data_IF_033624239185
#
_entry.id   IF_033624239185
#
_cell.length_a   1.000
_cell.length_b   1.000
_cell.length_c   1.000
_cell.angle_alpha   90.00
_cell.angle_beta   90.00
_cell.angle_gamma   90.00
#
_symmetry.space_group_name_H-M   'P 1'
#
loop_
_entity.id
_entity.type
_entity.pdbx_description
1 polymer ?
#
# COMPACT_ATOMS: atom_id res chain seq x y z
N UNK A 1 -41.00 -9.80 -17.17
CA UNK A 1 -40.45 -9.93 -15.83
C UNK A 1 -40.99 -8.49 -15.40
N UNK A 2 -40.29 -7.71 -14.02
CA UNK A 2 -40.46 -6.93 -13.26
C UNK A 2 -39.12 -6.33 -13.41
N UNK A 3 -38.60 -5.46 -13.54
CA UNK A 3 -37.31 -4.62 -13.47
C UNK A 3 -37.08 -4.29 -12.61
N UNK A 4 -35.58 -4.86 -12.07
CA UNK A 4 -35.62 -4.50 -11.03
C UNK A 4 -35.06 -2.82 -11.01
N UNK A 5 -35.01 -2.63 -9.49
CA UNK A 5 -34.75 -0.84 -9.84
C UNK A 5 -32.90 -0.84 -9.02
N UNK A 6 -32.10 -0.56 -9.84
CA UNK A 6 -30.78 -0.12 -9.11
C UNK A 6 -29.99 0.87 -8.45
N UNK A 7 -29.39 0.36 -7.36
CA UNK A 7 -28.54 1.70 -6.30
C UNK A 7 -28.55 2.76 -7.55
N UNK A 8 -28.33 3.87 -6.92
CA UNK A 8 -28.04 4.93 -7.16
C UNK A 8 -26.27 4.83 -6.50
N UNK A 9 -25.60 5.69 -7.73
CA UNK A 9 -24.13 5.41 -7.94
C UNK A 9 -23.60 6.96 -7.24
N UNK A 10 -22.74 7.10 -6.67
CA UNK A 10 -21.89 8.51 -6.90
C UNK A 10 -20.70 7.92 -7.68
N UNK A 11 -19.34 8.82 -8.15
CA UNK A 11 -18.34 8.31 -8.60
C UNK A 11 -17.25 9.21 -8.12
N UNK A 12 -16.08 9.16 -7.61
CA UNK A 12 -15.32 9.99 -7.56
C UNK A 12 -14.20 9.80 -7.81
N UNK A 13 -12.57 9.72 -7.49
CA UNK A 13 -11.19 9.68 -8.47
C UNK A 13 -11.40 8.32 -9.58
N UNK A 14 -11.12 8.49 -10.73
CA UNK A 14 -10.77 7.50 -11.48
C UNK A 14 -9.08 6.85 -10.63
N UNK A 15 -9.15 5.19 -10.77
CA UNK A 15 -7.92 4.54 -10.04
C UNK A 15 -7.71 3.57 -11.38
N UNK A 16 -6.29 3.80 -11.92
CA UNK A 16 -5.12 2.75 -11.91
C UNK A 16 -4.79 2.04 -11.42
N UNK A 17 -4.19 0.39 -11.10
CA UNK A 17 -3.45 -0.31 -10.78
C UNK A 17 -2.88 -0.90 -12.11
N UNK A 18 -1.33 -0.22 -12.15
CA UNK A 18 -0.64 -0.86 -12.87
C UNK A 18 0.19 -2.02 -12.47
N UNK A 19 0.72 -3.57 -12.77
CA UNK A 19 1.00 -4.10 -12.61
C UNK A 19 2.32 -4.46 -13.67
N UNK A 20 3.71 -4.71 -12.80
CA UNK A 20 4.77 -5.03 -13.44
C UNK A 20 5.49 -5.84 -13.08
N UNK A 21 6.40 -6.84 -13.99
CA UNK A 21 7.42 -8.15 -13.54
C UNK A 21 8.91 -7.25 -14.01
N UNK A 22 9.55 -7.45 -13.27
CA UNK A 22 11.27 -6.98 -13.92
C UNK A 22 11.43 -7.94 -14.90
N UNK A 23 12.09 -7.59 -15.84
CA UNK A 23 13.34 -8.71 -16.58
C UNK A 23 14.22 -8.59 -15.83
N UNK A 24 14.70 -9.50 -14.69
CA UNK A 24 15.59 -9.57 -14.19
C UNK A 24 16.47 -10.31 -14.61
N UNK A 25 16.88 -10.85 -15.98
CA UNK A 25 18.20 -11.11 -16.64
C UNK A 25 18.32 -10.20 -17.74
N UNK A 26 17.54 -9.22 -18.21
CA UNK A 26 18.12 -8.02 -18.77
C UNK A 26 18.31 -7.14 -17.14
N UNK A 27 17.95 -6.84 -16.44
CA UNK A 27 18.59 -6.39 -15.15
C UNK A 27 20.23 -6.84 -14.83
N UNK A 28 20.19 -7.88 -14.84
CA UNK A 28 21.76 -8.52 -14.59
C UNK A 28 22.75 -8.23 -15.36
N UNK A 29 22.10 -8.81 -16.56
CA UNK A 29 23.15 -8.36 -17.73
C UNK A 29 23.77 -6.77 -18.45
N UNK A 30 22.72 -5.69 -17.45
CA UNK A 30 22.45 -4.41 -17.75
C UNK A 30 24.02 -4.06 -17.73
N UNK A 31 24.61 -3.03 -17.62
CA UNK A 31 25.85 -2.13 -17.78
C UNK A 31 25.57 -1.28 -16.07
N UNK A 32 26.38 -1.09 -15.40
CA UNK A 32 26.26 -0.58 -14.15
C UNK A 32 25.19 0.83 -14.50
N UNK A 33 25.79 1.76 -15.73
CA UNK A 33 25.34 3.21 -15.82
C UNK A 33 24.10 3.41 -16.12
N UNK A 34 23.11 2.00 -16.61
CA UNK A 34 22.00 2.35 -17.38
C UNK A 34 21.32 1.74 -16.02
N UNK A 35 21.92 1.23 -15.16
CA UNK A 35 20.92 0.79 -14.28
C UNK A 35 20.75 1.94 -12.69
N UNK A 36 21.93 2.55 -12.42
CA UNK A 36 22.26 4.19 -11.81
C UNK A 36 20.95 4.64 -12.78
N UNK A 37 20.82 4.95 -14.65
CA UNK A 37 19.89 5.47 -14.35
C UNK A 37 18.54 4.90 -14.58
N UNK A 38 17.88 4.08 -14.65
CA UNK A 38 17.13 3.25 -14.67
C UNK A 38 16.45 3.37 -13.31
N UNK A 39 17.14 3.74 -12.38
CA UNK A 39 17.28 3.71 -10.62
C UNK A 39 17.12 5.00 -10.79
N UNK A 40 17.70 6.12 -10.98
CA UNK A 40 17.40 7.57 -10.90
C UNK A 40 16.05 8.16 -11.28
N UNK A 41 15.82 7.58 -12.40
CA UNK A 41 14.57 8.21 -13.52
C UNK A 41 13.16 7.35 -13.03
N UNK A 42 13.30 6.35 -12.29
CA UNK A 42 12.24 5.70 -11.44
C UNK A 42 11.78 6.14 -10.17
N UNK A 43 12.81 6.58 -9.44
CA UNK A 43 13.01 7.09 -8.46
C UNK A 43 12.26 8.56 -8.41
N UNK A 44 13.04 9.10 -9.60
CA UNK A 44 12.94 10.64 -9.67
C UNK A 44 11.18 10.55 -9.95
N UNK A 45 10.74 9.69 -11.52
CA UNK A 45 9.30 9.52 -11.33
C UNK A 45 8.30 8.98 -10.81
N UNK A 46 8.08 8.23 -9.33
CA UNK A 46 7.95 7.38 -8.43
C UNK A 46 7.52 8.67 -7.21
N UNK A 47 8.57 9.52 -6.95
CA UNK A 47 8.69 10.18 -5.96
C UNK A 47 7.63 11.38 -6.27
N UNK A 48 7.51 12.12 -7.87
CA UNK A 48 7.45 12.83 -8.52
C UNK A 48 5.28 12.40 -8.62
N UNK A 49 5.08 11.42 -8.26
CA UNK A 49 3.94 10.85 -8.43
C UNK A 49 3.15 10.76 -7.05
N UNK A 50 4.40 10.32 -5.71
CA UNK A 50 3.44 10.42 -4.74
C UNK A 50 3.29 11.89 -3.70
N UNK A 51 4.75 12.91 -4.07
CA UNK A 51 4.76 14.48 -3.49
C UNK A 51 3.74 15.09 -3.88
N UNK A 52 2.38 14.86 -4.42
CA UNK A 52 1.52 15.72 -5.01
C UNK A 52 1.54 16.56 -4.11
N UNK A 53 1.64 18.47 -4.92
CA UNK A 53 1.98 19.40 -3.71
C UNK A 53 0.40 19.84 -3.05
N UNK A 54 -0.87 19.40 -3.57
CA UNK A 54 -1.96 19.35 -3.50
C UNK A 54 -3.29 17.95 -3.98
N UNK A 55 -3.65 17.86 -2.37
CA UNK A 55 -4.35 16.86 -2.63
C UNK A 55 -5.65 16.58 -3.36
N UNK A 56 -6.23 17.60 -3.91
CA UNK A 56 -7.41 17.59 -4.95
C UNK A 56 -6.49 17.30 -6.55
N UNK A 57 -5.24 17.24 -6.01
CA UNK A 57 -4.59 16.69 -7.72
C UNK A 57 -4.76 15.18 -7.60
N UNK A 58 -5.24 14.39 -6.40
CA UNK A 58 -5.12 12.75 -6.33
C UNK A 58 -4.15 12.08 -5.40
N UNK A 59 -3.84 10.59 -6.03
CA UNK A 59 -2.88 10.31 -4.85
C UNK A 59 -2.15 9.15 -5.15
N UNK A 60 -1.05 8.77 -5.25
CA UNK A 60 -0.17 7.71 -5.84
C UNK A 60 0.39 6.95 -5.03
N UNK A 61 0.58 5.73 -4.39
CA UNK A 61 1.79 4.68 -4.14
C UNK A 61 1.90 3.59 -4.97
N UNK A 62 3.62 3.46 -4.17
CA UNK A 62 4.26 2.23 -5.19
C UNK A 62 4.45 1.14 -3.87
N UNK A 63 4.05 -0.27 -4.86
CA UNK A 63 4.12 -1.37 -3.43
C UNK A 63 5.20 -2.88 -4.54
N UNK A 64 5.42 -3.47 -3.72
CA UNK A 64 6.23 -4.35 -4.20
C UNK A 64 5.51 -5.65 -3.39
N UNK A 65 4.71 -6.69 -4.98
CA UNK A 65 4.49 -7.79 -4.20
C UNK A 65 5.08 -8.96 -4.24
N UNK A 66 4.41 -9.63 -3.62
CA UNK A 66 4.82 -10.99 -2.94
C UNK A 66 4.19 -12.30 -4.11
N UNK A 67 5.35 -12.89 -5.10
CA UNK A 67 4.73 -13.51 -5.66
C UNK A 67 5.28 -13.94 -7.23
N UNK A 68 4.40 -14.22 -8.42
CA UNK A 68 5.47 -14.29 -9.76
C UNK A 68 4.82 -13.89 -10.72
N UNK A 69 3.42 -13.24 -10.31
CA UNK A 69 2.09 -13.16 -11.32
C UNK A 69 2.34 -11.16 -11.44
N UNK A 70 3.73 -10.65 -10.49
CA UNK A 70 3.82 -8.90 -10.42
C UNK A 70 4.92 -8.77 -9.20
N UNK A 71 5.88 -8.34 -9.66
CA UNK A 71 7.18 -7.98 -8.91
C UNK A 71 6.89 -6.41 -8.45
N UNK A 72 6.19 -5.92 -8.83
CA UNK A 72 5.64 -4.13 -8.70
C UNK A 72 4.46 -3.73 -8.99
N UNK A 73 3.40 -2.80 -7.98
CA UNK A 73 2.10 -2.40 -8.38
C UNK A 73 2.40 -0.98 -8.14
N UNK A 74 1.83 -0.32 -9.37
CA UNK A 74 1.31 1.44 -9.41
C UNK A 74 -0.09 1.56 -9.11
N UNK A 75 -0.14 1.98 -7.90
CA UNK A 75 -1.10 2.70 -7.23
C UNK A 75 -1.56 3.73 -8.14
N UNK A 76 -2.69 4.40 -8.87
CA UNK A 76 -3.20 6.37 -8.99
C UNK A 76 -3.97 6.56 -9.14
N UNK A 77 -4.88 7.04 -8.19
CA UNK A 77 -5.80 7.58 -8.16
C UNK A 77 -5.87 9.49 -8.73
N UNK A 78 -6.90 9.65 -9.46
CA UNK A 78 -7.02 11.14 -10.35
C UNK A 78 -8.22 11.17 -10.66
N UNK A 79 -8.45 12.75 -10.51
CA UNK A 79 -9.77 13.67 -11.24
C UNK A 79 -10.36 13.59 -12.49
N UNK A 80 -9.41 13.38 -13.53
CA UNK A 80 -9.71 12.62 -14.96
C UNK A 80 -8.94 11.78 -15.73
N UNK A 81 -9.59 10.67 -16.21
CA UNK A 81 -9.02 9.93 -16.98
C UNK A 81 -7.28 10.09 -18.12
N UNK A 82 -7.56 11.69 -18.29
CA UNK A 82 -6.46 11.77 -19.21
C UNK A 82 -5.04 12.21 -18.29
N UNK A 83 -5.38 12.03 -16.90
CA UNK A 83 -4.58 11.75 -15.88
C UNK A 83 -3.99 10.94 -15.87
N UNK A 84 -4.09 9.70 -15.82
CA UNK A 84 -4.11 8.27 -15.51
C UNK A 84 -3.55 7.98 -16.78
N UNK A 85 -4.19 8.14 -17.90
CA UNK A 85 -3.30 7.74 -19.52
C UNK A 85 -1.74 8.39 -19.64
N UNK A 86 -1.78 10.05 -18.90
CA UNK A 86 -0.80 10.23 -19.25
C UNK A 86 0.50 10.17 -18.52
N UNK A 87 -0.07 9.44 -16.89
CA UNK A 87 0.91 8.81 -16.37
C UNK A 87 1.52 7.17 -16.46
N UNK A 88 0.83 6.48 -17.20
CA UNK A 88 0.88 5.32 -18.00
C UNK A 88 2.07 5.79 -18.94
N UNK A 89 1.76 6.45 -19.87
CA UNK A 89 2.69 6.48 -21.16
C UNK A 89 3.98 7.36 -20.82
N UNK A 90 4.07 8.11 -19.61
CA UNK A 90 4.95 8.68 -18.97
C UNK A 90 6.36 8.10 -17.86
N UNK A 91 5.49 6.65 -17.69
CA UNK A 91 6.11 5.59 -17.09
C UNK A 91 7.20 4.58 -18.26
N UNK A 92 6.27 4.62 -19.16
CA UNK A 92 6.99 3.97 -20.69
C UNK A 92 8.42 4.49 -21.26
N UNK A 93 8.23 5.69 -21.06
CA UNK A 93 9.65 7.22 -21.02
C UNK A 93 10.40 6.73 -20.25
N UNK A 94 10.69 6.26 -19.09
CA UNK A 94 11.49 6.55 -17.75
C UNK A 94 12.73 4.93 -18.88
N UNK A 95 13.84 5.45 -18.21
CA UNK A 95 14.84 4.00 -18.33
C UNK A 95 14.57 2.91 -17.25
N UNK A 96 13.66 3.14 -16.30
CA UNK A 96 13.53 1.97 -15.08
C UNK A 96 11.84 1.31 -16.02
N UNK A 97 11.57 1.63 -17.06
CA UNK A 97 10.02 0.92 -17.86
C UNK A 97 11.01 -0.41 -18.94
N UNK A 98 12.38 -0.34 -19.16
CA UNK A 98 12.91 -0.95 -20.38
C UNK A 98 13.22 -1.90 -19.62
N UNK A 99 13.36 -1.98 -18.31
CA UNK A 99 13.69 -3.45 -17.40
C UNK A 99 11.82 -3.67 -16.96
N UNK A 100 11.15 -3.72 -17.78
CA UNK A 100 9.90 -3.76 -16.98
C UNK A 100 8.52 -4.60 -18.25
N UNK A 101 8.60 -5.92 -17.97
CA UNK A 101 7.10 -5.87 -18.43
C UNK A 101 6.28 -5.63 -17.94
N UNK A 102 4.98 -5.39 -18.12
CA UNK A 102 3.40 -5.16 -18.04
C UNK A 102 2.84 -6.35 -17.85
N UNK A 103 2.28 -6.95 -16.42
CA UNK A 103 1.98 -8.15 -16.01
C UNK A 103 0.43 -8.33 -16.45
N UNK A 104 -0.01 -6.97 -15.44
CA UNK A 104 -1.83 -7.05 -15.67
C UNK A 104 -1.98 -5.52 -15.63
N UNK A 105 -3.22 -5.43 -15.00
CA UNK A 105 -3.61 -3.64 -14.95
C UNK A 105 -4.93 -3.64 -14.66
N UNK A 106 -5.41 -2.72 -13.45
CA UNK A 106 -7.03 -2.63 -13.43
C UNK A 106 -7.38 -1.13 -13.57
N UNK A 107 -8.61 -0.62 -14.40
CA UNK A 107 -8.87 0.86 -14.39
C UNK A 107 -10.21 0.88 -14.15
N UNK A 108 -10.65 1.76 -12.88
CA UNK A 108 -12.00 1.80 -12.12
C UNK A 108 -12.51 3.09 -11.94
N UNK A 109 -12.90 3.51 -11.08
CA UNK A 109 -13.67 5.24 -10.19
C UNK A 109 -14.02 4.18 -9.46
N UNK A 110 -13.41 5.84 -7.99
CA UNK A 110 -13.96 5.28 -6.75
C UNK A 110 -15.65 5.18 -6.39
N UNK A 111 -16.14 4.30 -6.11
CA UNK A 111 -17.91 4.41 -5.86
C UNK A 111 -18.36 4.81 -4.59
N UNK A 112 -19.66 4.76 -4.36
CA UNK A 112 -20.54 4.51 -3.22
C UNK A 112 -21.44 4.43 -3.72
N UNK A 113 -22.47 3.63 -3.14
CA UNK A 113 -23.53 3.22 -3.34
C UNK A 113 -24.57 3.28 -2.30
N UNK A 114 -25.41 3.73 -3.16
CA UNK A 114 -27.12 4.32 -2.40
C UNK A 114 -27.61 3.04 -1.12
N UNK A 115 -26.86 1.89 -1.25
CA UNK A 115 -27.08 0.91 0.18
C UNK A 115 -27.10 1.75 1.73
N UNK A 116 -25.91 2.85 1.17
CA UNK A 116 -25.91 3.79 2.90
C UNK A 116 -26.56 4.99 3.02
N UNK A 117 -26.91 4.90 2.15
CA UNK A 117 -28.56 6.21 2.49
C UNK A 117 -29.55 6.32 1.08
N UNK A 118 -30.63 6.52 1.30
CA UNK A 118 -31.33 6.61 0.47
C UNK A 118 -31.23 8.03 0.10
N UNK A 119 -30.75 9.27 0.54
CA UNK A 119 -31.04 10.62 -0.32
C UNK A 119 -29.69 10.88 -0.98
N UNK A 120 -28.74 9.40 -0.74
CA UNK A 120 -27.71 9.56 -2.37
C UNK A 120 -28.47 9.26 -3.42
N UNK A 121 -29.91 9.13 -3.32
CA UNK A 121 -30.50 9.39 -4.92
C UNK A 121 -30.93 10.36 -5.55
N UNK A 122 -30.71 11.47 -4.26
CA UNK A 122 -30.91 13.05 -5.40
C UNK A 122 -29.51 13.57 -5.15
N UNK A 123 -28.15 12.92 -4.95
CA UNK A 123 -26.77 13.60 -5.06
C UNK A 123 -26.21 13.96 -3.81
N UNK A 124 -25.17 13.76 -3.66
CA UNK A 124 -24.62 13.56 -2.53
C UNK A 124 -24.02 15.48 -1.20
N UNK A 125 -24.54 15.93 -2.41
CA UNK A 125 -24.54 17.40 -2.03
C UNK A 125 -26.48 17.86 -1.01
N UNK A 126 -26.73 16.77 -1.45
CA UNK A 126 -28.30 16.93 -0.80
C UNK A 126 -28.68 15.98 0.63
N UNK A 127 -27.46 15.13 1.09
CA UNK A 127 -27.30 14.40 2.06
C UNK A 127 -27.60 15.72 3.66
N UNK A 128 -28.55 15.23 4.38
CA UNK A 128 -28.81 16.18 5.66
C UNK A 128 -27.71 16.44 6.49
N UNK A 129 -27.17 14.62 7.09
CA UNK A 129 -26.06 14.58 7.56
C UNK A 129 -24.62 14.77 7.38
N UNK A 130 -24.20 16.20 8.09
CA UNK A 130 -22.52 16.54 7.49
C UNK A 130 -21.33 15.15 7.88
N UNK A 131 -21.87 14.05 9.17
CA UNK A 131 -21.16 13.02 9.65
C UNK A 131 -21.19 12.26 7.99
N UNK A 132 -22.53 11.65 8.28
CA UNK A 132 -22.28 10.60 6.77
C UNK A 132 -21.65 11.64 5.43
N UNK A 133 -22.04 12.91 5.03
CA UNK A 133 -21.36 13.26 4.22
C UNK A 133 -20.46 13.69 4.08
N UNK A 134 -19.50 13.96 5.53
CA UNK A 134 -17.95 13.90 5.16
C UNK A 134 -17.62 12.53 5.39
N UNK A 135 -18.00 11.55 5.72
CA UNK A 135 -17.66 9.91 5.58
C UNK A 135 -17.14 9.42 4.00
N UNK A 136 -18.35 9.70 3.25
CA UNK A 136 -19.05 10.04 1.66
C UNK A 136 -17.84 10.95 1.29
N UNK A 137 -17.48 11.82 1.39
CA UNK A 137 -16.60 12.63 0.43
C UNK A 137 -15.15 12.20 0.52
N UNK A 138 -14.89 11.31 1.74
CA UNK A 138 -13.56 10.73 2.07
C UNK A 138 -13.63 9.46 1.29
N UNK A 139 -14.57 8.68 1.01
CA UNK A 139 -14.65 7.80 0.39
C UNK A 139 -14.57 7.87 -1.17
N UNK A 140 -14.79 8.85 -1.93
CA UNK A 140 -14.67 9.40 -3.27
C UNK A 140 -13.50 9.89 -3.61
N UNK A 141 -13.25 10.84 -2.86
CA UNK A 141 -11.86 11.34 -3.06
C UNK A 141 -10.91 10.94 -1.92
N UNK A 142 -10.30 9.72 -1.48
CA UNK A 142 -9.36 8.93 -0.71
C UNK A 142 -8.42 9.58 -0.81
N UNK A 143 -7.31 9.94 0.34
CA UNK A 143 -6.34 9.84 0.39
C UNK A 143 -5.77 8.07 0.79
N UNK A 144 -4.62 8.05 0.18
CA UNK A 144 -4.03 6.44 -0.55
C UNK A 144 -3.53 6.28 1.16
N UNK A 145 -3.72 5.21 1.91
CA UNK A 145 -3.22 4.88 3.40
C UNK A 145 -1.75 4.83 3.70
N UNK A 146 -1.45 5.61 4.70
CA UNK A 146 -0.31 5.20 5.32
C UNK A 146 -0.32 4.04 6.04
N UNK A 147 0.03 2.98 5.41
CA UNK A 147 -0.17 1.38 6.09
C UNK A 147 1.15 0.38 5.57
N UNK A 148 1.80 -0.35 6.37
CA UNK A 148 3.01 -1.28 5.58
C UNK A 148 2.48 -1.99 4.38
N UNK A 149 0.83 -2.79 4.74
CA UNK A 149 1.10 -3.63 3.71
C UNK A 149 0.00 -2.86 2.64
N UNK A 150 -0.31 -3.75 1.47
CA UNK A 150 -1.64 -3.83 0.81
C UNK A 150 -2.29 -5.42 -0.07
N UNK A 151 -4.00 -5.35 -0.10
CA UNK A 151 -4.35 -6.58 -0.81
C UNK A 151 -5.39 -5.88 -1.84
N UNK A 152 -4.72 -5.69 -3.03
CA UNK A 152 -5.70 -5.83 -4.10
C UNK A 152 -6.41 -7.37 -4.86
N UNK A 153 -7.94 -7.25 -4.98
CA UNK A 153 -8.38 -8.02 -5.89
C UNK A 153 -9.78 -7.45 -6.26
N UNK A 154 -9.84 -7.42 -7.83
CA UNK A 154 -10.99 -7.64 -8.44
C UNK A 154 -12.12 -8.41 -8.26
N UNK A 155 -13.31 -8.41 -8.21
CA UNK A 155 -14.79 -9.48 -8.16
C UNK A 155 -15.92 -8.83 -8.48
N UNK A 156 -17.00 -9.50 -8.86
CA UNK A 156 -18.55 -9.85 -9.29
C UNK A 156 -18.89 -10.05 -8.31
N UNK A 157 -20.53 -9.67 -8.54
CA UNK A 157 -21.64 -10.40 -7.98
C UNK A 157 -22.31 -10.86 -9.57
N UNK A 158 -22.62 -12.68 -8.50
CA UNK A 158 -22.28 -13.67 -9.29
C UNK A 158 -24.37 -13.44 -9.61
N UNK A 159 -24.06 -13.78 -11.05
CA UNK A 159 -25.15 -13.62 -12.18
C UNK A 159 -25.60 -15.23 -12.56
N UNK A 160 -25.91 -16.24 -11.49
CA UNK A 160 -26.52 -17.23 -11.81
C UNK A 160 -27.13 -18.11 -11.74
N UNK A 161 -27.73 -19.43 -12.07
CA UNK A 161 -29.05 -19.87 -12.18
C UNK A 161 -29.96 -20.14 -10.67
N UNK A 162 -29.01 -20.12 -9.56
CA UNK A 162 -29.46 -20.50 -8.28
C UNK A 162 -29.39 -19.03 -7.72
N UNK A 163 -28.28 -18.58 -7.69
CA UNK A 163 -28.12 -17.31 -6.77
C UNK A 163 -27.76 -16.22 -8.23
N UNK A 164 -28.82 -14.77 -8.22
CA UNK A 164 -28.31 -13.93 -9.17
C UNK A 164 -28.56 -12.72 -8.85
N UNK A 165 -27.63 -11.92 -8.10
CA UNK A 165 -27.36 -10.71 -7.37
C UNK A 165 -28.75 -9.96 -7.67
N UNK A 166 -28.32 -9.92 -9.18
CA UNK A 166 -29.46 -8.85 -10.09
C UNK A 166 -30.44 -8.47 -10.36
N UNK A 167 -31.11 -10.51 -10.23
CA UNK A 167 -32.51 -10.67 -9.99
C UNK A 167 -33.49 -10.41 -8.51
N UNK A 168 -32.40 -10.02 -7.90
CA UNK A 168 -33.12 -9.71 -6.40
C UNK A 168 -34.06 -8.36 -6.20
N UNK A 169 -34.43 -8.29 -5.61
CA UNK A 169 -35.67 -6.78 -4.65
C UNK A 169 -34.26 -5.38 -4.36
N UNK A 170 -34.74 -4.81 -4.14
CA UNK A 170 -33.77 -3.71 -3.87
C UNK A 170 -33.12 -4.01 -2.30
N UNK A 171 -34.57 -4.10 -1.19
CA UNK A 171 -34.07 -4.43 0.28
C UNK A 171 -33.61 -5.38 0.18
N UNK A 172 -33.58 -6.54 -0.19
CA UNK A 172 -32.83 -8.06 0.02
C UNK A 172 -31.84 -7.83 -0.30
N UNK A 173 -30.96 -7.15 -1.23
CA UNK A 173 -29.72 -6.47 -1.55
C UNK A 173 -29.41 -5.05 -0.67
N UNK A 174 -30.27 -4.58 0.29
CA UNK A 174 -30.07 -3.67 1.26
C UNK A 174 -29.16 -4.37 2.73
N UNK A 175 -30.34 -5.50 3.30
CA UNK A 175 -30.46 -6.05 3.93
C UNK A 175 -28.46 -6.65 3.72
N UNK A 176 -28.27 -7.79 2.67
CA UNK A 176 -27.40 -8.17 2.40
C UNK A 176 -25.96 -7.31 2.53
N UNK A 177 -25.99 -6.15 1.92
CA UNK A 177 -24.74 -4.76 1.70
C UNK A 177 -24.58 -4.60 3.27
N UNK A 178 -25.79 -3.98 4.37
CA UNK A 178 -25.88 -4.02 5.75
C UNK A 178 -25.06 -4.88 6.41
N UNK A 179 -25.14 -6.33 6.44
CA UNK A 179 -24.28 -7.50 6.92
C UNK A 179 -23.04 -7.43 6.73
N UNK A 180 -22.61 -7.03 5.42
CA UNK A 180 -21.89 -7.18 5.37
C UNK A 180 -21.03 -5.90 6.11
N UNK A 181 -21.42 -4.64 5.69
CA UNK A 181 -20.69 -3.78 6.29
C UNK A 181 -20.94 -3.30 8.28
N UNK A 182 -21.92 -4.40 8.74
CA UNK A 182 -21.45 -5.34 9.78
C UNK A 182 -19.81 -5.48 10.06
N UNK A 183 -19.58 -6.57 9.62
CA UNK A 183 -18.21 -7.34 9.43
C UNK A 183 -17.36 -6.57 9.55
N UNK A 184 -17.36 -4.99 8.07
CA UNK A 184 -16.47 -4.54 7.53
C UNK A 184 -15.69 -3.36 8.81
N UNK A 185 -17.12 -3.15 9.71
CA UNK A 185 -17.05 -1.96 10.72
C UNK A 185 -16.50 -3.08 12.25
N UNK A 186 -16.26 -4.12 12.18
CA UNK A 186 -15.59 -4.92 13.33
C UNK A 186 -14.00 -4.55 13.45
N UNK A 187 -13.39 -4.20 11.75
CA UNK A 187 -12.14 -4.22 11.53
C UNK A 187 -11.49 -2.60 11.21
N UNK A 188 -12.78 -1.49 11.81
CA UNK A 188 -12.44 -0.31 11.70
C UNK A 188 -11.30 -0.08 12.40
N UNK A 189 -9.93 0.71 12.17
CA UNK A 189 -8.89 0.95 12.62
C UNK A 189 -7.81 -0.19 12.84
N UNK A 190 -8.08 -1.44 12.08
CA UNK A 190 -7.25 -2.37 11.31
C UNK A 190 -6.62 -2.83 9.81
N UNK A 191 -8.37 -2.57 9.10
CA UNK A 191 -7.76 -2.76 7.59
C UNK A 191 -9.04 -1.37 6.97
N UNK A 192 -8.44 -0.38 6.37
CA UNK A 192 -8.36 0.60 5.57
C UNK A 192 -8.91 -0.05 3.76
N UNK A 193 -10.24 0.25 3.61
CA UNK A 193 -10.68 0.08 2.13
C UNK A 193 -10.45 0.91 1.24
N UNK A 194 -10.49 1.19 0.06
CA UNK A 194 -10.65 1.82 -0.96
C UNK A 194 -11.56 0.76 -2.20
N UNK A 195 -12.89 0.85 -2.46
CA UNK A 195 -13.97 0.18 -3.29
C UNK A 195 -14.14 1.24 -4.91
N UNK A 196 -13.42 0.46 -5.84
CA UNK A 196 -13.97 1.04 -7.11
C UNK A 196 -14.72 0.43 -7.82
N UNK A 197 -15.70 0.88 -8.38
CA UNK A 197 -16.51 0.38 -9.56
C UNK A 197 -15.65 0.41 -10.97
N UNK A 198 -16.37 -0.66 -11.72
CA UNK A 198 -15.61 -0.95 -12.86
C UNK A 198 -16.06 -0.92 -14.37
N UNK A 199 -18.00 -1.34 -14.09
CA UNK A 199 -18.53 -2.10 -15.03
C UNK A 199 -18.60 -1.02 -16.38
N UNK A 200 -18.14 -1.57 -17.41
CA UNK A 200 -17.79 -1.06 -18.49
C UNK A 200 -16.53 -0.14 -18.73
N UNK A 201 -15.45 0.28 -17.66
CA UNK A 201 -13.90 -0.22 -18.27
C UNK A 201 -12.93 -1.17 -17.94
N UNK A 202 -13.89 -2.27 -16.92
CA UNK A 202 -12.56 -3.61 -17.26
C UNK A 202 -13.28 -4.67 -17.21
N UNK A 203 -12.56 -6.06 -16.71
CA UNK A 203 -13.31 -6.91 -17.09
C UNK A 203 -13.98 -7.72 -16.29
N UNK A 204 -14.09 -7.16 -15.12
CA UNK A 204 -15.20 -7.32 -13.63
C UNK A 204 -15.84 -6.48 -13.22
N UNK A 205 -16.59 -6.33 -12.30
CA UNK A 205 -17.45 -5.47 -12.04
C UNK A 205 -17.21 -4.44 -10.97
N UNK A 206 -16.19 -4.57 -9.72
CA UNK A 206 -15.43 -3.63 -8.43
C UNK A 206 -14.31 -4.09 -8.73
N UNK A 207 -13.10 -3.29 -8.32
CA UNK A 207 -11.87 -3.18 -8.13
C UNK A 207 -12.11 -2.78 -6.26
N UNK A 208 -10.95 -3.99 -5.29
CA UNK A 208 -11.10 -3.61 -4.01
C UNK A 208 -9.64 -3.88 -3.40
N UNK A 209 -9.03 -2.72 -3.00
CA UNK A 209 -7.87 -2.33 -2.06
C UNK A 209 -7.98 -2.25 -0.80
N UNK A 210 -7.10 -3.33 -0.20
CA UNK A 210 -6.95 -3.50 1.10
C UNK A 210 -5.68 -3.12 1.44
N UNK A 211 -6.04 -1.82 2.62
CA UNK A 211 -4.39 -1.65 3.38
C UNK A 211 -4.40 -1.94 5.01
N UNK A 212 -3.50 -2.22 5.29
CA UNK A 212 -3.35 -2.96 6.92
C UNK A 212 -1.56 -2.68 7.26
N UNK A 213 -1.61 -2.27 8.64
CA UNK A 213 -0.04 -2.81 9.00
C UNK A 213 0.16 -4.30 9.01
N UNK A 214 -0.78 -5.38 9.95
CA UNK A 214 -0.68 -6.51 10.07
C UNK A 214 -1.17 -7.55 9.03
N UNK A 215 -0.56 -8.31 7.83
CA UNK A 215 -1.22 -8.34 6.54
C UNK A 215 -1.91 -9.19 7.23
N UNK A 216 -2.25 -10.17 8.22
CA UNK A 216 -3.06 -11.32 9.12
C UNK A 216 -4.64 -10.47 9.23
N UNK A 217 -4.57 -9.10 9.42
CA UNK A 217 -5.93 -8.61 9.50
C UNK A 217 -6.98 -8.67 8.24
N UNK A 218 -6.42 -8.17 7.04
CA UNK A 218 -6.54 -8.56 4.97
C UNK A 218 -7.54 -10.40 5.57
N UNK A 219 -6.69 -11.37 6.00
CA UNK A 219 -6.28 -12.84 6.03
C UNK A 219 -7.80 -13.27 7.20
N UNK A 220 -8.15 -12.37 7.89
CA UNK A 220 -9.30 -12.48 9.07
C UNK A 220 -10.55 -11.50 7.95
N UNK A 221 -10.22 -10.90 8.17
CA UNK A 221 -11.35 -9.58 7.06
C UNK A 221 -12.29 -10.91 6.17
N UNK A 222 -11.36 -11.14 4.83
CA UNK A 222 -11.42 -12.04 4.03
C UNK A 222 -11.94 -13.23 4.28
N UNK A 223 -11.45 -14.12 5.64
CA UNK A 223 -12.47 -15.57 5.78
C UNK A 223 -14.06 -14.85 6.66
N UNK A 224 -13.87 -13.94 7.69
CA UNK A 224 -15.63 -13.87 8.05
C UNK A 224 -16.46 -13.19 7.41
N UNK A 225 -16.17 -12.31 6.39
CA UNK A 225 -16.91 -11.84 5.27
C UNK A 225 -17.31 -12.67 4.19
N UNK A 226 -16.42 -14.50 3.71
CA UNK A 226 -17.14 -15.06 3.14
C UNK A 226 -18.46 -16.06 4.06
N UNK A 227 -18.38 -15.68 5.04
CA UNK A 227 -18.99 -16.75 5.77
C UNK A 227 -20.75 -15.49 6.02
N UNK A 228 -20.73 -14.53 5.60
CA UNK A 228 -21.63 -14.09 5.29
C UNK A 228 -22.67 -13.99 3.92
N UNK A 229 -24.33 -14.42 3.59
CA UNK A 229 -24.51 -14.53 2.25
C UNK A 229 -24.45 -13.72 1.50
N UNK A 230 -23.95 -12.61 1.72
CA UNK A 230 -23.54 -11.24 0.42
C UNK A 230 -22.50 -11.96 -0.32
N UNK A 231 -21.19 -12.82 0.31
CA UNK A 231 -20.24 -13.23 -0.11
C UNK A 231 -20.45 -14.66 -1.05
N UNK A 232 -20.79 -15.29 0.16
CA UNK A 232 -20.55 -16.68 0.58
C UNK A 232 -21.72 -16.71 -1.12
N UNK A 233 -23.07 -16.27 -1.41
CA UNK A 233 -24.00 -16.67 -2.47
C UNK A 233 -23.70 -16.09 -3.54
N UNK A 234 -22.84 -15.06 -3.37
CA UNK A 234 -22.88 -13.67 -4.65
C UNK A 234 -21.55 -13.13 -5.11
N UNK A 235 -20.36 -13.09 -3.71
CA UNK A 235 -19.18 -12.64 -4.86
C UNK A 235 -18.56 -14.12 -5.68
N UNK A 236 -17.51 -13.51 -6.66
CA UNK A 236 -17.25 -13.79 -7.55
C UNK A 236 -15.45 -13.18 -7.50
N UNK A 237 -14.44 -13.93 -7.02
CA UNK A 237 -13.57 -13.03 -6.81
C UNK A 237 -12.51 -13.51 -7.99
N UNK A 238 -11.55 -12.74 -8.72
CA UNK A 238 -10.78 -12.85 -9.51
C UNK A 238 -9.39 -12.93 -8.83
N UNK A 239 -8.02 -12.69 -9.23
CA UNK A 239 -6.49 -12.79 -8.31
C UNK A 239 -6.45 -11.83 -7.87
N UNK A 240 -6.05 -12.19 -6.39
CA UNK A 240 -5.32 -11.50 -5.26
C UNK A 240 -4.24 -11.25 -5.86
N UNK A 241 -3.50 -10.00 -5.42
CA UNK A 241 -2.61 -9.17 -5.83
C UNK A 241 -2.34 -9.13 -3.72
N UNK A 242 -1.07 -9.67 -3.50
CA UNK A 242 -0.59 -9.05 -2.41
C UNK A 242 1.20 -8.56 -2.24
N UNK A 243 0.92 -7.27 -0.89
CA UNK A 243 2.15 -6.74 -1.33
C UNK A 243 2.85 -5.52 -0.05
N UNK A 244 3.54 -5.18 -0.17
CA UNK A 244 4.23 -4.01 1.00
C UNK A 244 4.30 -2.79 0.17
N UNK A 245 4.59 -1.76 1.29
CA UNK A 245 4.24 -0.52 0.48
C UNK A 245 5.95 -0.28 0.59
N UNK A 246 6.51 0.30 -0.21
CA UNK A 246 8.03 1.48 0.29
C UNK A 246 8.46 2.31 -0.14
N UNK A 247 9.20 3.37 0.43
CA UNK A 247 9.46 4.32 0.19
C UNK A 247 10.11 4.89 -1.25
N UNK A 248 9.27 5.02 -2.27
CA UNK A 248 10.24 5.63 -3.66
C UNK A 248 12.15 5.87 -3.79
N UNK A 249 11.85 6.67 -2.62
CA UNK A 249 13.65 6.73 -2.37
C UNK A 249 14.50 4.89 -2.43
N UNK A 250 13.73 3.94 -1.95
CA UNK A 250 13.80 2.98 -1.42
C UNK A 250 14.04 1.60 -3.08
N UNK A 251 13.81 2.34 -3.90
CA UNK A 251 13.83 1.67 -5.15
C UNK A 251 15.29 0.74 -5.04
N UNK A 252 16.48 1.30 -5.29
CA UNK A 252 17.57 0.61 -5.01
C UNK A 252 17.87 -0.37 -4.31
N UNK A 253 17.57 -0.63 -3.39
CA UNK A 253 17.82 -2.04 -1.84
C UNK A 253 16.73 -3.00 -2.54
N UNK A 254 15.79 -2.28 -3.44
CA UNK A 254 14.36 -3.40 -3.24
C UNK A 254 14.98 -4.26 -4.58
N UNK A 255 15.27 -3.07 -6.10
CA UNK A 255 16.10 -4.07 -7.08
C UNK A 255 17.51 -4.67 -6.62
N UNK A 256 18.18 -4.80 -5.66
CA UNK A 256 19.68 -5.07 -5.05
C UNK A 256 19.24 -6.33 -4.54
N UNK A 257 17.85 -6.26 -3.90
CA UNK A 257 17.53 -7.89 -2.89
C UNK A 257 17.44 -7.87 -1.82
N UNK A 258 17.69 -6.29 -1.31
CA UNK A 258 18.10 -6.12 0.11
C UNK A 258 16.93 -6.01 0.87
N UNK A 259 17.04 -5.87 2.00
CA UNK A 259 15.64 -5.75 3.47
C UNK A 259 15.51 -4.35 3.44
N UNK A 260 14.09 -4.04 2.67
CA UNK A 260 13.73 -2.70 3.08
C UNK A 260 12.92 -2.58 4.51
N UNK A 261 13.17 -1.34 5.39
CA UNK A 261 12.46 -1.28 6.74
C UNK A 261 11.15 -1.09 6.69
N UNK A 262 10.43 -1.25 7.52
CA UNK A 262 8.66 -0.91 7.28
C UNK A 262 9.04 0.45 6.99
N UNK A 263 7.30 0.44 6.07
CA UNK A 263 6.88 1.97 5.86
C UNK A 263 6.23 3.04 6.94
N UNK A 264 6.74 3.75 7.02
CA UNK A 264 6.51 5.01 7.77
C UNK A 264 7.84 4.79 9.01
N UNK A 265 8.91 3.95 9.27
CA UNK A 265 9.61 4.19 10.14
C UNK A 265 11.18 4.60 9.65
N UNK A 266 10.99 6.16 9.70
CA UNK A 266 11.92 7.15 9.17
C UNK A 266 13.20 6.84 10.00
N UNK A 267 14.22 5.89 9.55
CA UNK A 267 15.89 6.06 9.67
C UNK A 267 16.15 6.89 8.08
N UNK A 268 15.99 8.45 8.35
CA UNK A 268 16.92 8.43 6.79
C UNK A 268 18.39 8.83 6.94
N UNK A 269 18.91 7.30 6.98
CA UNK A 269 21.00 7.83 7.58
C UNK A 269 21.13 8.38 6.27
N UNK A 270 21.38 9.62 6.42
CA UNK A 270 22.37 10.17 6.04
C UNK A 270 23.91 9.91 5.71
N UNK A 271 24.05 9.32 4.14
CA UNK A 271 25.46 8.86 4.37
C UNK A 271 26.59 9.67 5.04
N UNK A 272 27.13 9.39 5.94
CA UNK A 272 28.25 10.08 5.91
C UNK A 272 29.49 9.64 5.70
N UNK A 273 29.67 10.95 4.63
CA UNK A 273 31.06 10.67 3.70
C UNK A 273 32.24 9.89 4.42
N UNK A 274 32.88 9.47 3.46
CA UNK A 274 34.46 8.64 4.17
C UNK A 274 35.28 9.40 4.54
N UNK A 275 36.06 9.80 5.71
CA UNK A 275 37.11 10.41 5.81
C UNK A 275 38.39 9.43 5.99
N UNK A 276 38.89 9.37 4.75
CA UNK A 276 40.16 8.35 4.17
C UNK A 276 41.23 8.24 5.11
N UNK A 277 41.96 7.66 5.38
CA UNK A 277 43.04 6.72 5.90
C UNK A 277 44.12 7.85 5.91
N UNK A 278 44.86 8.53 6.88
CA UNK A 278 45.56 9.96 6.59
C UNK A 278 46.84 8.94 7.48
N UNK A 279 47.85 8.22 7.26
CA UNK A 279 48.82 7.63 7.35
C UNK A 279 50.12 9.02 8.19
N UNK A 280 50.55 9.12 9.17
CA UNK A 280 51.74 9.91 9.37
C UNK A 280 52.64 9.86 10.70
N UNK A 281 53.55 9.89 11.20
CA UNK A 281 54.48 10.00 12.01
C UNK A 281 54.71 10.71 12.93
N UNK A 282 54.73 10.70 14.17
CA UNK A 282 55.45 11.84 15.19
C UNK A 282 56.71 12.09 15.08
N UNK A 283 57.38 13.04 15.10
CA UNK A 283 58.91 13.40 15.21
C UNK A 283 58.85 14.58 16.40
N UNK A 284 60.16 14.83 17.18
CA UNK A 284 60.19 15.11 18.94
C UNK A 284 60.37 16.69 18.41
N UNK A 285 59.71 17.51 19.69
CA UNK A 285 60.58 18.72 19.99
C UNK A 285 60.23 18.84 21.29
N UNK A 286 60.56 19.02 22.67
CA UNK A 286 60.85 20.32 23.94
C UNK A 286 59.92 21.38 23.39
N UNK A 287 59.07 22.30 24.32
CA UNK A 287 59.43 22.46 25.18
C UNK A 287 58.57 22.88 26.76
N UNK A 288 59.16 23.62 27.80
CA UNK A 288 59.12 22.97 28.87
C UNK A 288 58.26 24.39 29.98
N UNK A 289 57.28 24.39 30.61
CA UNK A 289 57.35 24.90 31.80
C UNK A 289 56.25 24.71 33.08
N UNK A 290 56.59 24.88 34.32
CA UNK A 290 56.12 23.80 35.55
C UNK A 290 54.45 24.70 36.13
N UNK A 291 54.20 23.12 36.85
CA UNK A 291 52.79 23.90 37.71
C UNK A 291 52.11 23.01 38.93
N UNK A 292 53.38 22.82 39.91
CA UNK A 292 52.22 22.73 41.26
C UNK A 292 51.43 21.31 41.27
N UNK A 293 51.54 20.30 41.98
CA UNK A 293 50.45 20.31 42.90
C UNK A 293 48.99 19.86 43.19
N UNK A 294 48.47 18.87 43.62
CA UNK A 294 48.47 17.78 44.33
C UNK A 294 47.28 16.98 44.36
N UNK A 295 47.73 15.38 45.25
CA UNK A 295 46.39 14.88 46.00
C UNK A 295 45.30 14.59 45.19
N UNK A 296 44.28 13.06 45.40
CA UNK A 296 45.15 12.16 46.33
C UNK A 296 43.67 10.71 46.09
N UNK A 297 44.43 9.62 46.19
CA UNK A 297 43.32 8.50 46.35
C UNK A 297 42.85 8.26 44.77
N UNK A 298 42.61 6.85 44.77
CA UNK A 298 42.23 5.93 45.94
C UNK A 298 42.20 3.96 45.66
N UNK A 299 42.60 3.43 46.01
CA UNK A 299 42.49 1.93 46.01
C UNK A 299 41.13 1.47 45.77
N UNK A 300 40.96 -0.15 45.59
CA UNK A 300 41.16 -1.15 45.06
C UNK A 300 40.29 -1.72 44.27
N UNK A 301 40.57 -3.01 43.97
CA UNK A 301 40.14 -4.53 43.50
C UNK A 301 38.58 -4.86 43.82
N UNK A 302 38.03 -5.56 43.28
CA UNK A 302 38.26 -6.53 42.09
C UNK A 302 37.46 -7.80 41.81
N UNK A 303 37.64 -8.15 40.92
CA UNK A 303 37.39 -9.67 40.38
C UNK A 303 37.36 -10.86 41.08
N UNK A 304 36.78 -12.18 40.87
CA UNK A 304 35.44 -12.55 39.68
C UNK A 304 34.79 -13.74 40.89
N UNK A 305 33.55 -14.55 40.18
CA UNK A 305 33.07 -15.35 38.68
C UNK A 305 32.33 -16.14 38.86
N UNK A 306 31.24 -16.32 37.65
CA UNK A 306 30.45 -17.53 38.29
C UNK A 306 29.57 -17.73 38.67
N UNK A 307 28.28 -18.62 38.16
CA UNK A 307 27.14 -19.47 38.53
C UNK A 307 26.18 -19.66 38.19
N UNK A 308 25.81 -20.71 37.19
CA UNK A 308 24.46 -21.24 36.55
C UNK A 308 23.53 -21.39 36.82
N UNK A 309 22.59 -22.09 36.63
CA UNK A 309 20.95 -22.30 37.39
C UNK A 309 20.51 -23.67 37.52
N UNK A 310 19.25 -24.13 38.46
CA UNK A 310 18.86 -25.24 37.87
C UNK A 310 17.53 -25.06 37.60
N UNK A 311 16.82 -26.58 36.97
CA UNK A 311 15.49 -26.40 36.05
C UNK A 311 14.27 -27.22 37.39
N UNK A 312 13.46 -26.88 36.71
CA UNK A 312 12.46 -27.63 37.36
C UNK A 312 11.36 -26.99 36.54
N UNK A 313 10.18 -27.65 35.53
CA UNK A 313 9.89 -28.83 35.66
C UNK A 313 8.24 -29.19 36.94
N UNK A 314 6.96 -30.07 36.83
CA UNK A 314 6.68 -30.02 35.49
C UNK A 314 4.56 -30.16 35.62
N UNK A 315 4.00 -30.12 34.96
CA UNK A 315 3.10 -30.64 34.61
C UNK A 315 1.82 -30.47 35.55
N UNK A 316 0.68 -29.83 34.31
CA UNK A 316 -1.38 -30.75 34.71
C UNK A 316 -1.54 -30.10 33.35
#
# INVERSE_FOLDING_TARGET
>A
MTRRDAPATEEGWYALHDFRRIDWDAWRDAPDRERDRALSEGVEFLRAREDLSDADQGGSAVFSLTGHEADLMLLHLRPETEQLDRIERAFEQTALAGFTERADSYVSVTEISGYVTEELADGIENIDDDGTRNYMLQRLYPSIPDAEHVCFYPMDKRRGPEYNWYDLPFDERADLIAGHGDIGREYAGKVTQIITGSMGFDDHEWGVTLFADDPTEFKQLLADMRFDPSSSRYAEFGRFRFGRRFDPERLPELLAGESLPAYGSGETETPTPDAETGESAPDETDEAAAGSESESGGESSGRPESGEPPHDAATT
#
